data_IF_928824894673
#
_entry.id   IF_928824894673
#
_cell.length_a   1.000
_cell.length_b   1.000
_cell.length_c   1.000
_cell.angle_alpha   90.00
_cell.angle_beta   90.00
_cell.angle_gamma   90.00
#
_symmetry.space_group_name_H-M   'P 1'
#
loop_
_entity.id
_entity.type
_entity.pdbx_description
1 polymer ?
#
# COMPACT_ATOMS: atom_id res chain seq x y z
N UNK A 1 22.58 68.29 -29.31
CA UNK A 1 23.33 67.59 -29.06
C UNK A 1 21.81 66.79 -28.05
N UNK A 2 20.88 66.33 -28.57
CA UNK A 2 19.77 66.07 -27.94
C UNK A 2 20.36 64.35 -27.61
N UNK A 3 20.12 64.33 -25.88
CA UNK A 3 20.54 62.95 -25.43
C UNK A 3 18.89 62.28 -25.20
N UNK A 4 18.59 61.48 -26.01
CA UNK A 4 16.97 60.88 -25.56
C UNK A 4 17.34 59.66 -24.67
N UNK A 5 16.39 59.73 -23.06
CA UNK A 5 16.77 58.84 -21.83
C UNK A 5 15.49 57.93 -22.15
N UNK A 6 15.66 56.30 -22.87
CA UNK A 6 15.26 55.75 -22.90
C UNK A 6 14.67 54.79 -21.54
N UNK A 7 13.17 55.30 -21.20
CA UNK A 7 12.78 54.80 -19.53
C UNK A 7 12.74 53.01 -20.41
N UNK A 8 12.65 52.19 -19.36
CA UNK A 8 12.97 50.83 -19.60
C UNK A 8 11.78 50.53 -18.83
N UNK A 9 10.18 50.07 -19.11
CA UNK A 9 9.56 49.87 -18.08
C UNK A 9 9.42 47.92 -17.71
N UNK A 10 10.12 47.83 -16.49
CA UNK A 10 10.03 46.47 -15.82
C UNK A 10 8.53 46.09 -15.27
N UNK A 11 7.79 45.36 -16.04
CA UNK A 11 6.68 45.02 -16.17
C UNK A 11 6.80 43.77 -15.08
N UNK A 12 6.62 43.52 -13.59
CA UNK A 12 6.88 42.72 -13.27
C UNK A 12 5.55 42.01 -13.03
N UNK A 13 6.18 40.51 -14.01
CA UNK A 13 5.07 39.37 -13.97
C UNK A 13 4.87 38.65 -12.70
N UNK A 14 3.61 39.05 -12.20
CA UNK A 14 3.02 38.25 -11.03
C UNK A 14 2.79 37.43 -11.47
N UNK A 15 3.34 36.33 -11.22
CA UNK A 15 3.03 34.65 -11.51
C UNK A 15 2.09 34.55 -10.19
N UNK A 16 0.45 34.78 -10.20
CA UNK A 16 -0.48 34.21 -9.18
C UNK A 16 -0.11 33.03 -9.31
N UNK A 17 0.75 32.36 -8.71
CA UNK A 17 0.89 30.80 -8.02
C UNK A 17 -0.68 30.33 -7.60
N UNK A 18 -1.17 29.85 -8.42
CA UNK A 18 -2.71 28.72 -7.77
C UNK A 18 -1.88 27.91 -6.87
N UNK A 19 -1.79 28.14 -5.91
CA UNK A 19 -1.89 26.71 -4.83
C UNK A 19 -2.64 26.14 -4.89
N UNK A 20 -2.46 24.98 -5.76
CA UNK A 20 -4.02 24.13 -5.68
C UNK A 20 -4.34 23.48 -4.08
N UNK A 21 -5.15 24.00 -3.53
CA UNK A 21 -5.57 23.90 -2.40
C UNK A 21 -5.82 21.85 -2.38
N UNK A 22 -5.32 21.45 -1.66
CA UNK A 22 -5.62 19.94 -2.01
C UNK A 22 -6.57 19.03 -1.76
N UNK A 23 -7.77 19.14 -2.45
CA UNK A 23 -8.88 18.44 -2.56
C UNK A 23 -8.59 17.15 -3.79
N UNK A 24 -7.39 15.83 -2.53
CA UNK A 24 -6.72 14.49 -3.32
C UNK A 24 -8.14 14.44 -3.73
N UNK A 25 -8.62 13.75 -5.39
CA UNK A 25 -9.65 13.54 -5.95
C UNK A 25 -9.90 12.00 -5.33
N UNK A 26 -9.02 11.63 -5.19
CA UNK A 26 -8.80 9.89 -4.57
C UNK A 26 -9.45 9.53 -3.41
N UNK A 27 -9.90 10.65 -3.06
CA UNK A 27 -10.86 10.35 -1.47
C UNK A 27 -12.54 9.47 -1.37
N UNK A 28 -12.70 8.43 -1.82
CA UNK A 28 -13.18 7.91 -2.12
C UNK A 28 -13.29 6.70 -0.87
N UNK A 29 -14.63 6.14 -0.33
CA UNK A 29 -14.41 5.02 1.12
C UNK A 29 -13.35 4.22 0.89
N UNK A 30 -13.16 3.56 -0.15
CA UNK A 30 -12.67 3.03 -0.40
C UNK A 30 -10.94 2.83 0.12
N UNK A 31 -10.40 4.51 -0.34
CA UNK A 31 -8.86 4.44 -0.11
C UNK A 31 -8.54 4.59 1.59
N UNK A 32 -10.10 5.08 2.15
CA UNK A 32 -9.90 4.83 4.00
C UNK A 32 -8.64 3.81 4.89
N UNK A 33 -9.34 2.85 3.42
CA UNK A 33 -9.48 1.45 4.84
C UNK A 33 -7.12 1.52 4.53
N UNK A 34 -6.36 2.25 3.22
CA UNK A 34 -5.16 2.08 3.55
C UNK A 34 -4.51 3.22 4.46
N UNK A 35 -5.08 3.62 4.81
CA UNK A 35 -4.75 4.56 5.42
C UNK A 35 -4.16 4.70 6.98
N UNK A 36 -4.45 3.34 7.87
CA UNK A 36 -3.36 2.85 8.73
C UNK A 36 -2.22 2.09 8.82
N UNK A 37 -2.45 1.66 7.57
CA UNK A 37 -1.32 0.81 7.19
C UNK A 37 0.37 1.84 6.77
N UNK A 38 -0.26 3.26 6.28
CA UNK A 38 0.48 4.37 5.90
C UNK A 38 1.83 4.19 6.96
N UNK A 39 3.02 4.27 7.12
CA UNK A 39 4.47 4.17 7.51
C UNK A 39 5.68 3.50 7.58
N UNK A 40 6.65 3.46 8.54
CA UNK A 40 7.63 2.24 8.37
C UNK A 40 7.68 1.33 9.65
N UNK A 41 7.64 0.44 9.36
CA UNK A 41 7.28 -1.07 9.80
C UNK A 41 8.21 -2.08 10.62
N UNK A 42 8.36 -2.84 11.35
CA UNK A 42 8.94 -3.64 11.47
C UNK A 42 8.07 -4.51 11.02
N UNK A 43 8.09 -5.71 10.74
CA UNK A 43 7.55 -7.33 10.62
C UNK A 43 8.07 -8.17 11.53
N UNK A 44 7.48 -9.25 12.27
CA UNK A 44 7.51 -10.28 12.93
C UNK A 44 6.52 -11.32 12.55
N UNK A 45 7.75 -12.58 12.42
CA UNK A 45 6.72 -13.65 12.33
C UNK A 45 6.06 -14.14 14.06
N UNK A 46 5.19 -15.09 13.99
CA UNK A 46 4.44 -15.45 15.29
C UNK A 46 4.29 -16.64 15.10
N UNK A 47 5.44 -17.30 15.85
CA UNK A 47 5.92 -19.19 15.84
C UNK A 47 5.63 -19.35 17.41
N UNK A 48 5.08 -20.30 17.73
CA UNK A 48 4.78 -21.23 19.04
C UNK A 48 4.58 -19.81 20.45
N UNK A 49 4.30 -18.57 20.09
CA UNK A 49 4.31 -17.36 21.15
C UNK A 49 5.49 -16.50 21.02
N UNK A 50 6.30 -16.94 20.13
CA UNK A 50 7.53 -16.19 20.18
C UNK A 50 7.53 -15.27 18.54
N UNK A 51 8.18 -14.02 18.78
CA UNK A 51 8.30 -13.39 17.74
C UNK A 51 9.68 -13.20 17.22
N UNK A 52 9.54 -13.98 15.98
CA UNK A 52 11.01 -13.65 15.23
C UNK A 52 11.10 -12.29 14.08
N UNK A 53 12.04 -11.41 14.11
CA UNK A 53 12.08 -10.20 12.75
C UNK A 53 12.44 -11.07 11.69
N UNK A 54 11.30 -10.61 10.91
CA UNK A 54 11.63 -10.97 9.30
C UNK A 54 11.94 -10.32 8.39
N UNK A 55 11.79 -8.42 8.80
CA UNK A 55 12.61 -7.54 8.00
C UNK A 55 11.25 -6.52 8.24
N UNK A 56 11.58 -5.08 7.32
CA UNK A 56 10.93 -4.28 7.32
C UNK A 56 10.03 -4.07 5.89
N UNK A 57 8.79 -3.17 6.44
CA UNK A 57 7.89 -2.37 5.51
C UNK A 57 7.76 -0.77 5.67
N UNK A 58 8.25 -0.47 4.20
CA UNK A 58 7.79 1.16 3.77
C UNK A 58 6.58 1.32 3.38
N UNK A 59 5.68 1.72 3.85
CA UNK A 59 4.39 2.37 3.14
C UNK A 59 4.17 3.62 3.05
N UNK A 60 3.77 4.39 2.13
CA UNK A 60 3.65 5.69 1.40
C UNK A 60 2.68 5.60 0.53
N UNK A 61 1.69 6.86 0.62
CA UNK A 61 1.11 7.51 -0.50
C UNK A 61 1.43 7.89 -1.28
N UNK A 62 1.24 7.93 -2.81
CA UNK A 62 1.32 8.79 -3.70
C UNK A 62 0.95 9.47 -4.62
N UNK A 63 1.30 10.16 -6.00
CA UNK A 63 0.06 10.61 -6.52
C UNK A 63 -1.36 11.59 -5.85
N UNK A 64 -1.10 12.11 -4.92
CA UNK A 64 -2.13 13.06 -4.38
C UNK A 64 -3.21 11.84 -3.82
N UNK A 65 -1.88 11.20 -3.39
CA UNK A 65 -2.70 9.76 -2.42
C UNK A 65 -2.90 8.68 -2.72
N UNK A 66 -3.46 8.86 -4.25
CA UNK A 66 -4.19 7.82 -5.07
C UNK A 66 -3.50 6.51 -4.67
N UNK A 67 -2.28 6.57 -4.94
CA UNK A 67 -1.93 5.13 -4.94
C UNK A 67 -0.80 4.52 -3.76
N UNK A 68 -0.95 3.85 -3.18
CA UNK A 68 -0.30 2.76 -1.94
C UNK A 68 0.64 2.44 -2.92
N UNK A 69 1.97 2.77 -2.39
CA UNK A 69 3.17 2.17 -2.37
C UNK A 69 3.73 1.66 -1.34
N UNK A 70 4.30 -0.10 -1.27
CA UNK A 70 4.65 -0.56 -0.15
C UNK A 70 6.12 -0.58 -1.42
N UNK A 71 7.29 -1.36 -0.33
CA UNK A 71 8.56 -1.66 0.25
C UNK A 71 8.29 -2.49 0.98
N UNK A 72 9.12 -3.93 0.94
CA UNK A 72 9.85 -4.93 1.82
C UNK A 72 11.18 -5.08 1.56
N UNK A 73 11.82 -5.63 2.56
CA UNK A 73 13.14 -6.07 2.36
C UNK A 73 12.98 -7.31 3.84
N UNK A 74 13.25 -7.85 3.20
CA UNK A 74 13.67 -9.35 4.44
C UNK A 74 14.91 -8.76 5.18
N UNK A 75 15.10 -9.41 6.46
CA UNK A 75 16.01 -9.15 7.51
C UNK A 75 17.66 -9.68 7.31
N UNK A 76 17.75 -10.87 6.19
CA UNK A 76 18.39 -11.06 5.65
C UNK A 76 18.84 -10.55 3.74
N UNK A 77 18.20 -9.36 3.84
CA UNK A 77 18.44 -9.06 2.33
C UNK A 77 17.59 -9.50 0.94
N UNK A 78 17.28 -11.18 1.07
CA UNK A 78 17.08 -11.99 0.10
C UNK A 78 15.75 -12.13 -0.24
N UNK A 79 15.20 -11.98 0.38
CA UNK A 79 13.92 -11.79 -0.22
C UNK A 79 13.05 -10.17 -0.76
N UNK A 80 12.61 -9.40 -0.98
CA UNK A 80 11.62 -8.19 -1.13
C UNK A 80 10.81 -8.16 -2.45
N UNK A 81 9.80 -7.03 -1.89
CA UNK A 81 8.91 -6.87 -3.26
C UNK A 81 8.72 -5.04 -2.83
N UNK A 82 8.27 -4.53 -3.98
CA UNK A 82 7.77 -3.48 -4.30
C UNK A 82 6.19 -3.90 -4.64
N UNK A 83 4.85 -3.21 -3.76
CA UNK A 83 3.66 -3.24 -4.25
C UNK A 83 2.93 -1.64 -4.59
N UNK A 84 2.28 -1.67 -5.62
CA UNK A 84 1.34 -0.46 -6.37
C UNK A 84 0.01 -0.79 -5.85
N UNK A 85 -1.01 -0.17 -4.93
CA UNK A 85 -2.21 -0.43 -5.40
C UNK A 85 -3.29 1.04 -5.24
N UNK A 86 -3.88 0.67 -5.69
CA UNK A 86 -5.07 2.28 -5.99
C UNK A 86 -6.63 1.62 -6.52
N UNK A 87 -7.82 2.49 -6.48
CA UNK A 87 -8.96 2.13 -6.55
C UNK A 87 -9.16 2.04 -7.85
N UNK A 88 -9.38 0.44 -8.52
CA UNK A 88 -10.07 0.44 -9.69
C UNK A 88 -11.37 1.32 -9.97
N UNK A 89 -11.39 2.35 -11.14
CA UNK A 89 -12.14 3.10 -10.74
C UNK A 89 -13.77 2.35 -12.05
N UNK A 90 -13.40 1.13 -12.43
CA UNK A 90 -14.71 0.37 -13.14
C UNK A 90 -15.22 -0.14 -11.63
N UNK A 91 -14.50 -1.09 -11.25
CA UNK A 91 -15.07 -1.84 -9.73
C UNK A 91 -15.64 -1.21 -8.49
N UNK A 92 -14.80 0.36 -8.32
CA UNK A 92 -14.53 0.66 -6.81
C UNK A 92 -14.11 0.12 -6.52
N UNK A 93 -13.70 -1.00 -6.20
CA UNK A 93 -12.44 -1.81 -5.12
C UNK A 93 -11.15 -1.44 -5.35
N UNK A 94 -10.48 -1.55 -3.91
CA UNK A 94 -9.05 -1.46 -4.00
C UNK A 94 -8.43 -2.33 -4.33
N UNK A 95 -7.67 -2.50 -5.46
CA UNK A 95 -6.72 -3.34 -6.17
C UNK A 95 -4.94 -3.28 -6.13
N UNK A 96 -4.09 -4.22 -5.42
CA UNK A 96 -2.67 -3.58 -5.32
C UNK A 96 -2.36 -5.39 -6.17
N UNK A 97 -0.84 -4.87 -7.00
CA UNK A 97 -0.06 -5.68 -7.70
C UNK A 97 1.60 -5.42 -6.61
N UNK A 98 1.56 -6.75 -6.45
CA UNK A 98 3.13 -6.71 -5.54
C UNK A 98 4.08 -7.56 -6.59
N UNK A 99 5.35 -6.97 -6.72
CA UNK A 99 6.23 -7.37 -7.87
C UNK A 99 7.53 -7.64 -6.58
N UNK A 100 7.73 -9.08 -6.99
CA UNK A 100 8.68 -9.82 -5.98
C UNK A 100 10.06 -9.70 -7.03
N UNK A 101 11.20 -9.38 -6.37
CA UNK A 101 12.62 -9.46 -6.44
C UNK A 101 13.22 -10.93 -7.84
N UNK A 102 12.32 -11.96 -7.14
CA UNK A 102 12.30 -12.64 -8.52
C UNK A 102 12.05 -12.44 -9.51
N UNK A 103 11.34 -11.48 -10.04
CA UNK A 103 10.21 -10.92 -11.54
C UNK A 103 9.35 -11.16 -11.46
N UNK A 104 8.77 -12.19 -10.42
CA UNK A 104 6.97 -12.75 -10.14
C UNK A 104 6.37 -11.73 -9.96
N UNK A 105 4.85 -11.37 -10.04
CA UNK A 105 3.98 -10.67 -9.64
C UNK A 105 3.01 -11.59 -9.00
N UNK A 106 2.05 -10.84 -7.88
CA UNK A 106 0.75 -10.99 -7.06
C UNK A 106 -0.31 -9.92 -7.43
N UNK A 107 -1.39 -10.25 -7.88
CA UNK A 107 -2.42 -9.13 -7.74
C UNK A 107 -3.45 -9.74 -6.82
N UNK A 108 -3.92 -8.75 -6.01
CA UNK A 108 -4.87 -9.12 -4.15
C UNK A 108 -5.96 -7.53 -5.13
N UNK A 109 -6.69 -7.80 -4.20
CA UNK A 109 -7.81 -7.44 -4.43
C UNK A 109 -8.68 -6.94 -2.79
N UNK A 110 -9.12 -5.54 -2.26
CA UNK A 110 -8.79 -5.85 -0.48
C UNK A 110 -10.30 -5.52 -0.37
N UNK A 111 -10.98 -6.11 0.41
CA UNK A 111 -12.50 -5.87 1.05
C UNK A 111 -12.53 -6.03 2.02
N UNK A 112 -13.91 -4.90 2.53
CA UNK A 112 -14.29 -5.06 3.78
C UNK A 112 -15.57 -5.80 4.15
N UNK A 113 -15.86 -6.90 4.91
CA UNK A 113 -16.77 -7.51 5.14
C UNK A 113 -17.13 -7.56 6.95
N UNK A 114 -17.72 -6.41 6.81
CA UNK A 114 -18.13 -5.73 8.29
C UNK A 114 -16.85 -5.08 8.68
N UNK A 115 -16.64 -5.39 10.33
CA UNK A 115 -14.72 -5.47 10.71
C UNK A 115 -13.80 -6.06 11.03
N UNK A 116 -14.37 -6.85 9.26
CA UNK A 116 -12.81 -7.69 8.84
C UNK A 116 -12.14 -6.89 7.77
N UNK A 117 -11.25 -6.86 7.59
CA UNK A 117 -10.19 -6.20 6.45
C UNK A 117 -9.62 -7.62 5.97
N UNK A 118 -10.12 -7.93 4.67
CA UNK A 118 -8.79 -8.94 4.22
C UNK A 118 -8.18 -9.05 2.54
N UNK A 119 -7.09 -9.43 2.27
CA UNK A 119 -7.09 -9.13 0.10
C UNK A 119 -7.26 -10.56 0.35
N UNK A 120 -7.92 -10.74 -1.29
CA UNK A 120 -8.13 -11.99 -2.03
C UNK A 120 -6.76 -12.05 -2.85
N UNK A 121 -6.03 -13.04 -3.65
CA UNK A 121 -5.49 -13.09 -4.29
C UNK A 121 -6.50 -13.25 -6.03
N UNK A 122 -6.34 -12.17 -6.99
CA UNK A 122 -6.99 -12.47 -8.08
C UNK A 122 -6.44 -12.45 -9.18
N UNK A 123 -5.00 -12.57 -9.14
CA UNK A 123 -3.85 -13.11 -10.08
C UNK A 123 -2.27 -13.23 -9.77
N UNK A 124 -1.83 -13.08 -10.66
CA UNK A 124 -0.41 -13.40 -10.77
C UNK A 124 0.36 -14.41 -11.84
N UNK A 125 1.75 -14.43 -11.69
CA UNK A 125 2.57 -15.12 -12.58
C UNK A 125 2.31 -16.57 -12.07
N UNK A 126 2.37 -17.05 -11.22
CA UNK A 126 2.01 -18.43 -10.80
C UNK A 126 0.86 -18.97 -11.23
N UNK A 127 0.23 -19.84 -11.73
CA UNK A 127 -1.22 -20.67 -11.47
C UNK A 127 -1.22 -20.96 -10.37
N UNK A 128 -2.21 -20.98 -9.47
CA UNK A 128 -2.77 -21.49 -8.43
C UNK A 128 -3.97 -21.73 -8.39
N UNK A 129 -3.68 -23.03 -7.75
CA UNK A 129 -4.44 -24.42 -7.30
C UNK A 129 -5.85 -23.99 -6.52
N UNK A 130 -5.42 -22.75 -5.70
CA UNK A 130 -6.15 -22.45 -4.14
C UNK A 130 -6.28 -21.31 -4.41
N UNK A 131 -7.18 -20.59 -3.41
CA UNK A 131 -7.58 -19.32 -3.05
C UNK A 131 -6.43 -18.89 -1.81
N UNK A 132 -5.62 -17.90 -1.84
CA UNK A 132 -4.72 -16.81 -1.20
C UNK A 132 -5.45 -15.90 -0.12
N UNK A 133 -5.70 -15.87 0.64
CA UNK A 133 -5.75 -14.61 1.39
C UNK A 133 -5.12 -14.00 2.59
N UNK A 134 -5.06 -12.90 2.74
CA UNK A 134 -4.21 -12.11 3.99
C UNK A 134 -5.60 -11.37 4.47
N UNK A 135 -5.43 -11.72 5.74
CA UNK A 135 -6.73 -11.07 6.78
C UNK A 135 -5.83 -10.76 8.01
N UNK A 136 -6.50 -8.84 8.10
CA UNK A 136 -5.89 -7.94 8.77
C UNK A 136 -6.78 -7.77 10.31
N UNK A 137 -6.15 -7.99 11.29
CA UNK A 137 -6.79 -7.84 12.49
C UNK A 137 -5.63 -7.09 13.25
N UNK A 138 -6.47 -6.97 14.42
CA UNK A 138 -5.99 -5.91 16.05
C UNK A 138 -5.33 -4.45 15.04
N UNK A 139 -6.08 -4.02 14.06
CA UNK A 139 -5.41 -2.81 13.13
C UNK A 139 -5.44 -1.59 14.37
N UNK A 140 -4.21 -1.26 14.86
CA UNK A 140 -4.18 -0.14 15.30
C UNK A 140 -3.16 1.04 14.98
N UNK A 141 -2.72 2.38 15.41
CA UNK A 141 -2.33 3.30 15.10
C UNK A 141 -0.46 2.89 14.62
N UNK A 142 -0.24 2.01 15.67
CA UNK A 142 0.85 1.26 16.21
C UNK A 142 1.20 0.07 15.81
N UNK A 143 0.77 -0.43 15.46
CA UNK A 143 0.60 -2.13 15.17
C UNK A 143 -0.53 -2.44 14.21
N UNK A 144 -1.20 -3.49 13.86
CA UNK A 144 -1.73 -4.44 12.84
C UNK A 144 -0.86 -6.39 12.96
N UNK A 145 -2.22 -6.73 12.92
CA UNK A 145 -1.45 -8.74 12.77
C UNK A 145 -1.76 -8.88 11.28
N UNK A 146 -1.14 -9.54 10.34
CA UNK A 146 -1.89 -9.88 9.16
C UNK A 146 -1.82 -11.99 9.51
N UNK A 147 -2.77 -12.12 9.27
CA UNK A 147 -2.88 -14.20 9.03
C UNK A 147 -2.99 -14.21 7.62
N UNK A 148 -2.07 -14.98 7.20
CA UNK A 148 -2.13 -15.68 5.84
C UNK A 148 -2.94 -16.87 6.15
N UNK A 149 -4.19 -17.08 5.00
CA UNK A 149 -4.95 -18.09 4.70
C UNK A 149 -4.90 -18.75 3.55
N UNK A 150 -5.43 -19.98 3.27
CA UNK A 150 -5.57 -20.81 2.19
C UNK A 150 -7.06 -21.79 2.10
N UNK A 151 -7.20 -21.29 1.12
CA UNK A 151 -8.31 -22.02 0.74
C UNK A 151 -8.25 -23.30 -0.59
N UNK A 152 -8.95 -24.57 -0.46
CA UNK A 152 -8.54 -25.63 -1.44
C UNK A 152 -10.15 -26.13 -2.04
N UNK A 153 -10.83 -25.70 -1.42
CA UNK A 153 -12.33 -26.15 -2.16
C UNK A 153 -12.62 -24.75 -2.43
N UNK A 154 -12.50 -23.67 -3.22
CA UNK A 154 -12.88 -22.65 -3.94
C UNK A 154 -13.55 -21.54 -2.30
N UNK A 155 -13.08 -21.42 -1.25
CA UNK A 155 -13.45 -20.56 -0.44
C UNK A 155 -13.79 -20.50 0.76
N UNK A 156 -14.59 -21.72 0.41
CA UNK A 156 -15.56 -22.56 1.65
C UNK A 156 -15.17 -23.02 2.98
N UNK A 157 -13.68 -23.40 3.04
CA UNK A 157 -13.26 -23.49 4.36
C UNK A 157 -11.31 -22.75 3.86
N UNK A 158 -11.12 -22.12 5.08
CA UNK A 158 -9.87 -21.70 5.19
C UNK A 158 -9.02 -21.99 6.39
N UNK A 159 -8.13 -22.22 6.00
CA UNK A 159 -6.85 -22.69 6.65
C UNK A 159 -5.61 -21.77 6.54
N UNK A 160 -5.30 -20.91 8.24
CA UNK A 160 -4.30 -20.40 8.98
C UNK A 160 -2.91 -21.13 8.32
N UNK A 161 -2.21 -20.69 7.51
CA UNK A 161 -0.58 -21.03 6.99
C UNK A 161 0.22 -19.79 8.00
N UNK A 162 0.15 -18.56 8.07
CA UNK A 162 1.01 -18.20 8.58
C UNK A 162 0.74 -16.48 9.33
N UNK A 163 1.31 -15.55 10.40
CA UNK A 163 0.84 -15.16 11.12
C UNK A 163 1.94 -14.17 11.44
N UNK A 164 1.94 -12.89 11.15
CA UNK A 164 2.89 -11.61 11.25
C UNK A 164 2.38 -10.75 11.70
N UNK A 165 3.07 -10.22 12.65
CA UNK A 165 2.55 -9.34 13.25
C UNK A 165 3.81 -7.57 12.75
N UNK A 166 3.08 -6.42 12.45
CA UNK A 166 3.84 -5.38 11.93
C UNK A 166 3.52 -4.51 13.16
N UNK A 167 4.68 -3.68 13.25
CA UNK A 167 4.88 -3.00 14.15
C UNK A 167 5.69 -1.64 13.67
N UNK A 168 5.19 -0.66 14.31
CA UNK A 168 5.67 0.56 13.47
C UNK A 168 6.72 1.38 13.93
N UNK A 169 8.38 1.58 13.40
CA UNK A 169 9.03 1.99 13.79
C UNK A 169 8.67 3.56 14.30
N UNK A 170 9.40 3.66 15.64
CA UNK A 170 9.18 5.05 16.51
C UNK A 170 10.40 6.04 16.16
#
# INVERSE_FOLDING_TARGET
MRRTVNFILMICCLSISNAQSGNSTCNTGSQAIVQPFVGEWEESDLKDGSEVFIGRLSTKLNLDDCVLTQRFISADSTFKYQSQGFVNPATQLWEETYVFNSGRYSKYLWIVDGDVLYTLRIGGSRHIDNQHGLKYIDIRKDQFTVVQEESIDGGVTWVKRDTTRIKRLH
#
